data_IF_516881930528
#
_entry.id   IF_516881930528
#
_cell.length_a   1.000
_cell.length_b   1.000
_cell.length_c   1.000
_cell.angle_alpha   90.00
_cell.angle_beta   90.00
_cell.angle_gamma   90.00
#
_symmetry.space_group_name_H-M   'P 1'
#
loop_
_entity.id
_entity.type
_entity.pdbx_description
1 polymer ?
#
# COMPACT_ATOMS: atom_id res chain seq x y z
N UNK A 1 32.33 -5.28 33.85
CA UNK A 1 32.61 -4.29 32.70
C UNK A 1 33.19 -3.13 32.65
N UNK A 2 34.03 -3.38 31.56
CA UNK A 2 35.01 -2.24 31.42
C UNK A 2 33.91 -0.79 31.26
N UNK A 3 34.97 -0.11 32.30
CA UNK A 3 34.11 1.51 32.68
C UNK A 3 34.54 2.45 31.17
N UNK A 4 33.71 3.00 30.86
CA UNK A 4 33.73 4.17 30.02
C UNK A 4 34.39 4.20 28.96
N UNK A 5 35.19 5.20 28.17
CA UNK A 5 35.87 5.03 26.79
C UNK A 5 37.30 4.46 26.81
N UNK A 6 37.76 3.07 27.48
CA UNK A 6 38.91 3.02 28.34
C UNK A 6 39.73 2.54 26.20
N UNK A 7 39.23 2.13 25.17
CA UNK A 7 39.85 2.17 24.57
C UNK A 7 40.30 3.20 23.78
N UNK A 8 39.73 4.49 23.74
CA UNK A 8 39.64 5.54 23.11
C UNK A 8 41.55 6.54 24.11
N UNK A 9 41.02 6.19 25.77
CA UNK A 9 41.57 6.50 26.37
C UNK A 9 43.01 6.03 26.37
N UNK A 10 43.24 4.51 26.12
CA UNK A 10 44.19 3.47 25.69
C UNK A 10 44.59 4.32 24.60
N UNK A 11 44.18 4.72 23.54
CA UNK A 11 45.26 4.95 22.06
C UNK A 11 45.53 6.54 22.53
N UNK A 12 44.71 6.93 23.39
CA UNK A 12 45.24 8.81 23.73
C UNK A 12 46.16 8.44 24.74
N UNK A 13 47.05 7.26 25.47
CA UNK A 13 48.00 6.96 26.41
C UNK A 13 48.98 6.41 25.67
N UNK A 14 48.78 5.75 24.98
CA UNK A 14 49.49 4.42 24.13
C UNK A 14 49.71 4.64 22.76
N UNK A 15 48.99 5.24 22.27
CA UNK A 15 48.41 5.87 20.64
C UNK A 15 48.09 4.71 19.82
N UNK A 16 48.16 4.65 18.55
CA UNK A 16 47.79 3.55 17.55
C UNK A 16 49.41 2.67 17.13
N UNK A 17 49.04 1.15 17.22
CA UNK A 17 50.14 0.68 16.57
C UNK A 17 51.27 0.97 15.35
N UNK A 18 52.32 0.53 16.03
CA UNK A 18 53.31 1.02 14.80
C UNK A 18 52.81 1.22 13.33
N UNK A 19 51.98 0.37 13.08
CA UNK A 19 51.97 -0.19 11.54
C UNK A 19 50.13 0.17 11.00
N UNK A 20 49.88 0.94 11.99
CA UNK A 20 47.94 1.03 11.58
C UNK A 20 47.75 2.05 10.46
N UNK A 21 48.66 3.10 10.46
CA UNK A 21 48.15 3.89 9.33
C UNK A 21 48.87 3.44 7.95
N UNK A 22 49.81 2.84 7.94
CA UNK A 22 50.15 2.35 6.85
C UNK A 22 49.59 1.15 5.89
N UNK A 23 48.65 0.13 7.16
CA UNK A 23 47.93 -0.76 6.79
C UNK A 23 46.78 -0.02 6.28
N UNK A 24 46.43 0.92 7.11
CA UNK A 24 44.94 1.31 6.50
C UNK A 24 45.46 2.22 5.01
N UNK A 25 46.12 3.25 5.17
CA UNK A 25 46.74 3.65 3.93
C UNK A 25 46.73 2.67 2.60
N UNK A 26 47.33 1.56 2.86
CA UNK A 26 47.09 -0.03 1.82
C UNK A 26 46.04 -0.54 1.37
N UNK A 27 45.20 -0.47 2.75
CA UNK A 27 43.67 -1.24 2.60
C UNK A 27 43.32 -0.08 1.53
N UNK A 28 42.86 1.13 1.43
CA UNK A 28 42.26 1.91 1.10
C UNK A 28 42.32 2.07 -0.28
N UNK A 29 43.71 2.00 -0.67
CA UNK A 29 44.67 1.80 -1.91
C UNK A 29 44.09 0.72 -2.89
N UNK A 30 44.21 -0.69 -2.00
CA UNK A 30 43.29 -1.60 -2.59
C UNK A 30 42.04 -1.97 -3.01
N UNK A 31 40.89 -1.05 -2.20
CA UNK A 31 39.86 -1.70 -2.50
C UNK A 31 39.03 -0.79 -3.62
N UNK A 32 39.87 -0.07 -4.34
CA UNK A 32 39.44 -0.11 -6.06
C UNK A 32 39.52 -1.28 -7.15
N UNK A 33 40.47 -1.65 -6.75
CA UNK A 33 41.06 -3.24 -7.50
C UNK A 33 39.95 -4.30 -6.77
N UNK A 34 39.88 -4.40 -5.59
CA UNK A 34 39.06 -5.27 -4.93
C UNK A 34 37.59 -5.35 -5.47
N UNK A 35 37.36 -4.16 -5.40
CA UNK A 35 35.66 -4.10 -5.60
C UNK A 35 35.69 -4.05 -7.02
N UNK A 36 36.59 -3.92 -7.97
CA UNK A 36 36.11 -4.44 -9.44
C UNK A 36 36.29 -5.96 -9.69
N UNK A 37 37.30 -6.61 -8.80
CA UNK A 37 37.57 -7.77 -8.90
C UNK A 37 36.42 -8.64 -8.62
N UNK A 38 35.72 -7.84 -7.25
CA UNK A 38 34.60 -8.36 -6.88
C UNK A 38 33.48 -8.62 -7.48
N UNK A 39 33.23 -7.52 -8.51
CA UNK A 39 31.87 -6.87 -9.46
C UNK A 39 31.91 -8.08 -10.26
N UNK A 40 33.48 -8.42 -11.08
CA UNK A 40 33.24 -9.44 -12.16
C UNK A 40 32.89 -10.58 -11.95
N UNK A 41 33.38 -11.12 -10.65
CA UNK A 41 33.84 -13.07 -9.50
C UNK A 41 32.88 -12.87 -9.16
N UNK A 42 32.06 -12.10 -8.43
CA UNK A 42 30.83 -12.19 -7.85
C UNK A 42 29.37 -13.07 -8.70
N UNK A 43 29.23 -14.14 -8.21
CA UNK A 43 28.06 -14.98 -8.45
C UNK A 43 26.38 -14.65 -8.10
N UNK A 44 25.71 -15.18 -9.08
CA UNK A 44 24.19 -15.50 -8.23
C UNK A 44 23.81 -14.10 -7.67
N UNK A 45 23.29 -14.49 -6.51
CA UNK A 45 22.38 -12.95 -5.49
C UNK A 45 23.62 -12.65 -5.03
N UNK A 46 24.70 -12.77 -4.79
CA UNK A 46 25.69 -11.69 -4.23
C UNK A 46 26.49 -10.74 -5.43
N UNK A 47 26.38 -11.26 -6.54
CA UNK A 47 26.58 -9.99 -7.35
C UNK A 47 25.41 -9.24 -7.95
N UNK A 48 24.50 -9.98 -7.59
CA UNK A 48 22.90 -8.76 -7.38
C UNK A 48 22.97 -7.90 -6.73
N UNK A 49 23.26 -8.63 -5.32
CA UNK A 49 23.28 -8.01 -4.41
C UNK A 49 24.39 -6.66 -4.60
N UNK A 50 25.39 -6.62 -4.65
CA UNK A 50 26.52 -6.01 -4.63
C UNK A 50 26.05 -4.96 -6.24
N UNK A 51 25.76 -5.51 -6.79
CA UNK A 51 25.36 -4.04 -8.03
C UNK A 51 23.99 -3.11 -7.37
N UNK A 52 22.88 -4.06 -6.61
CA UNK A 52 22.25 -2.87 -6.00
C UNK A 52 22.70 -1.65 -5.15
N UNK A 53 23.87 -2.61 -4.24
CA UNK A 53 24.66 -1.55 -3.35
C UNK A 53 25.42 -0.26 -3.86
N UNK A 54 26.04 -0.84 -5.24
CA UNK A 54 27.03 -0.01 -6.12
C UNK A 54 26.01 1.55 -6.94
N UNK A 55 24.91 1.07 -7.64
CA UNK A 55 23.80 1.63 -7.74
C UNK A 55 23.33 2.85 -6.66
N UNK A 56 23.20 2.18 -5.58
CA UNK A 56 22.52 3.03 -4.47
C UNK A 56 23.67 3.97 -4.21
N UNK A 57 24.85 3.77 -4.23
CA UNK A 57 26.27 5.02 -3.62
C UNK A 57 26.17 5.99 -4.75
N UNK A 58 26.17 5.55 -5.96
CA UNK A 58 26.43 6.19 -7.21
C UNK A 58 25.08 7.57 -7.32
N UNK A 59 24.37 6.71 -7.10
CA UNK A 59 22.72 7.63 -6.48
C UNK A 59 22.85 8.55 -5.59
N UNK A 60 23.16 8.20 -4.44
CA UNK A 60 23.34 9.09 -3.22
C UNK A 60 24.30 10.26 -3.84
N UNK A 61 25.61 9.50 -4.45
CA UNK A 61 26.79 10.49 -4.32
C UNK A 61 26.45 12.10 -5.75
N UNK A 62 25.30 11.86 -6.62
CA UNK A 62 25.04 12.26 -7.69
C UNK A 62 24.21 13.09 -7.13
N UNK A 63 23.16 12.91 -6.04
CA UNK A 63 22.00 13.74 -5.52
C UNK A 63 22.95 14.72 -4.14
N UNK A 64 24.33 14.30 -3.67
CA UNK A 64 25.13 15.12 -2.62
C UNK A 64 25.64 16.34 -3.55
N UNK A 65 26.60 15.71 -4.93
CA UNK A 65 27.31 16.69 -5.81
C UNK A 65 26.10 18.03 -6.37
N UNK A 66 24.88 17.56 -6.61
CA UNK A 66 23.90 18.26 -7.24
C UNK A 66 23.40 18.86 -5.82
N UNK A 67 23.08 18.77 -5.00
CA UNK A 67 22.91 19.36 -3.85
C UNK A 67 24.36 20.42 -3.46
N UNK A 68 25.36 20.20 -3.58
CA UNK A 68 26.44 20.78 -3.08
C UNK A 68 26.52 22.02 -4.17
N UNK A 69 26.38 21.84 -5.23
CA UNK A 69 26.29 22.60 -6.49
C UNK A 69 25.41 23.26 -7.16
N UNK A 70 23.98 23.20 -6.41
CA UNK A 70 22.41 23.82 -6.31
C UNK A 70 22.80 24.86 -4.97
N UNK A 71 23.45 24.88 -3.81
CA UNK A 71 24.15 25.45 -2.62
C UNK A 71 25.12 26.27 -2.89
N UNK A 72 26.10 26.35 -3.69
CA UNK A 72 27.08 27.18 -4.42
C UNK A 72 26.45 28.37 -5.54
N UNK A 73 25.30 28.03 -5.97
CA UNK A 73 24.75 28.54 -6.90
C UNK A 73 23.47 29.36 -6.55
N UNK A 74 23.40 30.05 -5.50
CA UNK A 74 22.70 31.37 -5.04
C UNK A 74 21.47 31.63 -6.84
N UNK A 75 20.95 30.89 -6.79
CA UNK A 75 19.70 31.40 -7.89
C UNK A 75 18.72 31.94 -6.89
N UNK A 76 18.30 33.47 -6.97
CA UNK A 76 16.79 33.66 -6.90
C UNK A 76 15.67 33.13 -7.15
N UNK A 77 15.16 32.71 -5.98
CA UNK A 77 14.39 31.71 -6.53
C UNK A 77 13.08 32.57 -6.97
N UNK A 78 12.46 32.45 -8.56
CA UNK A 78 11.36 32.86 -9.35
C UNK A 78 10.21 32.49 -8.13
N UNK A 79 9.40 33.55 -7.75
CA UNK A 79 8.23 33.55 -6.97
C UNK A 79 7.24 32.59 -7.53
N UNK A 80 7.11 31.66 -8.16
CA UNK A 80 6.26 30.65 -9.07
C UNK A 80 5.17 30.75 -7.84
N UNK A 81 3.94 31.30 -7.68
CA UNK A 81 3.13 31.69 -5.85
C UNK A 81 2.65 30.19 -6.28
N UNK A 82 3.26 29.33 -5.72
CA UNK A 82 2.52 27.37 -5.23
C UNK A 82 1.04 27.33 -5.33
N UNK A 83 -0.01 27.45 -6.05
CA UNK A 83 -1.47 27.17 -6.01
C UNK A 83 -2.08 26.32 -4.56
N UNK A 84 -2.11 27.64 -3.67
CA UNK A 84 -2.67 26.92 -2.15
C UNK A 84 -2.16 27.96 -1.30
N UNK A 85 -2.22 29.16 -1.16
CA UNK A 85 -1.68 30.00 0.00
C UNK A 85 -2.46 29.34 0.87
N UNK A 86 -1.81 28.92 1.94
CA UNK A 86 -2.25 28.35 3.47
C UNK A 86 -2.04 29.41 4.26
N UNK A 87 -2.72 30.03 5.37
CA UNK A 87 -2.85 30.38 6.47
C UNK A 87 -1.86 30.34 7.42
N UNK A 88 -0.65 31.31 7.98
CA UNK A 88 0.20 31.26 8.38
C UNK A 88 0.39 30.14 9.39
N UNK A 89 -0.77 30.00 10.25
CA UNK A 89 -1.17 29.26 11.64
C UNK A 89 -0.73 27.51 10.85
N UNK A 90 -0.87 27.35 9.28
CA UNK A 90 -1.12 26.07 8.46
C UNK A 90 0.69 25.59 7.82
N UNK A 91 1.33 26.71 7.59
CA UNK A 91 2.26 26.86 7.20
C UNK A 91 3.47 25.37 7.18
N UNK A 92 3.77 25.43 9.03
CA UNK A 92 4.80 24.14 9.18
C UNK A 92 4.38 23.29 9.68
N UNK A 93 2.94 22.72 9.23
CA UNK A 93 2.55 21.46 9.59
C UNK A 93 2.63 20.48 7.99
N UNK A 94 2.99 19.59 8.50
CA UNK A 94 3.16 18.36 7.35
C UNK A 94 1.86 17.96 6.75
N UNK A 95 1.59 17.93 5.31
CA UNK A 95 0.22 18.04 5.28
C UNK A 95 -0.44 17.02 4.95
N UNK A 96 -1.14 16.59 6.17
CA UNK A 96 -2.24 15.47 6.07
C UNK A 96 -3.66 16.15 6.19
N UNK A 97 -3.56 17.38 5.11
CA UNK A 97 -4.79 18.21 5.80
C UNK A 97 -5.37 18.56 4.42
N UNK A 98 -5.47 17.86 2.76
CA UNK A 98 -6.55 18.35 2.09
C UNK A 98 -7.61 17.84 2.02
N UNK A 99 -8.18 18.06 3.06
CA UNK A 99 -9.87 17.44 3.85
C UNK A 99 -11.37 18.74 3.30
N UNK A 100 -10.58 20.16 3.04
CA UNK A 100 -11.34 21.54 3.06
C UNK A 100 -11.55 22.07 1.32
N UNK A 101 -11.58 20.84 0.46
CA UNK A 101 -11.40 21.87 -0.91
C UNK A 101 -12.49 20.89 -1.37
N UNK A 102 -13.12 20.29 -0.95
CA UNK A 102 -14.25 19.39 -1.32
C UNK A 102 -15.28 20.30 -1.67
N UNK A 103 -15.69 21.39 -1.12
CA UNK A 103 -16.96 21.93 -1.33
C UNK A 103 -16.81 23.15 -2.56
N UNK A 104 -16.09 23.58 -3.18
CA UNK A 104 -15.97 24.52 -4.29
C UNK A 104 -15.57 23.68 -5.72
N UNK A 105 -15.10 22.22 -5.69
CA UNK A 105 -14.93 21.72 -6.55
C UNK A 105 -16.43 20.53 -6.94
N UNK A 106 -17.44 20.21 -6.08
CA UNK A 106 -18.43 20.07 -5.56
C UNK A 106 -19.55 20.47 -6.56
N UNK A 107 -19.38 22.41 -6.80
CA UNK A 107 -20.35 23.16 -7.47
C UNK A 107 -19.78 23.10 -9.02
N UNK A 108 -18.43 22.66 -9.44
CA UNK A 108 -18.21 22.93 -10.88
C UNK A 108 -18.51 21.03 -11.36
N UNK A 109 -18.75 19.58 -10.40
CA UNK A 109 -18.91 18.42 -10.60
C UNK A 109 -20.66 18.69 -10.82
N UNK A 110 -21.40 19.33 -10.29
CA UNK A 110 -22.67 19.33 -10.69
C UNK A 110 -22.83 20.03 -11.85
N UNK A 111 -22.34 20.78 -13.11
CA UNK A 111 -21.83 20.97 -14.00
C UNK A 111 -22.04 19.93 -15.10
N UNK A 112 -20.96 19.19 -14.64
CA UNK A 112 -20.62 18.16 -15.62
C UNK A 112 -21.53 16.86 -15.73
N UNK A 113 -22.90 16.78 -15.12
CA UNK A 113 -23.65 16.01 -14.76
C UNK A 113 -24.05 15.30 -15.81
N UNK A 114 -23.73 15.22 -16.99
CA UNK A 114 -23.85 13.84 -17.83
C UNK A 114 -22.72 13.36 -18.55
N UNK A 115 -21.21 13.02 -17.56
CA UNK A 115 -20.32 13.00 -18.62
C UNK A 115 -20.22 11.55 -17.56
N UNK A 116 -20.08 10.44 -17.87
CA UNK A 116 -19.53 8.90 -18.11
C UNK A 116 -19.23 9.06 -16.62
N UNK A 117 -20.09 8.10 -16.24
CA UNK A 117 -19.76 7.27 -14.11
C UNK A 117 -18.66 6.26 -14.71
N UNK A 118 -17.45 6.20 -14.95
CA UNK A 118 -16.97 4.99 -15.25
C UNK A 118 -16.26 5.00 -14.01
N UNK A 119 -16.33 3.75 -12.91
CA UNK A 119 -15.36 3.46 -11.82
C UNK A 119 -13.89 3.07 -12.48
N UNK A 120 -12.97 2.99 -11.46
CA UNK A 120 -11.29 2.97 -11.64
C UNK A 120 -10.98 1.78 -12.43
N UNK A 121 -11.70 1.00 -11.85
CA UNK A 121 -11.58 -0.49 -13.05
C UNK A 121 -12.88 -0.73 -13.77
N UNK A 122 -12.79 -0.63 -14.70
CA UNK A 122 -14.36 -0.92 -15.43
C UNK A 122 -14.67 -2.40 -15.93
N UNK A 123 -13.37 -2.88 -16.29
CA UNK A 123 -13.35 -4.09 -16.73
C UNK A 123 -12.16 -4.65 -15.80
N UNK A 124 -12.39 -5.87 -15.14
CA UNK A 124 -11.71 -6.81 -14.60
C UNK A 124 -11.64 -8.47 -15.68
N UNK A 125 -10.22 -8.85 -15.19
CA UNK A 125 -10.28 -10.44 -15.47
C UNK A 125 -11.11 -11.12 -15.40
N UNK A 126 -11.99 -11.98 -15.87
CA UNK A 126 -13.01 -12.77 -15.67
C UNK A 126 -12.44 -13.90 -14.84
N UNK A 127 -12.67 -14.57 -13.64
CA UNK A 127 -12.34 -15.63 -13.10
C UNK A 127 -12.92 -16.93 -12.90
N UNK A 128 -12.29 -17.71 -13.23
CA UNK A 128 -12.99 -19.34 -13.39
C UNK A 128 -13.93 -20.31 -12.07
N UNK A 129 -14.78 -20.84 -12.44
CA UNK A 129 -15.28 -21.16 -10.87
C UNK A 129 -14.03 -22.04 -10.64
N UNK A 130 -13.58 -22.75 -11.17
CA UNK A 130 -12.58 -23.51 -10.37
C UNK A 130 -11.31 -22.66 -9.91
N UNK A 131 -11.04 -21.72 -10.03
CA UNK A 131 -10.33 -20.73 -9.39
C UNK A 131 -10.88 -20.39 -7.77
N UNK A 132 -12.04 -20.10 -8.16
CA UNK A 132 -12.62 -19.86 -6.76
C UNK A 132 -13.81 -20.82 -5.78
N UNK A 133 -13.46 -21.88 -6.27
CA UNK A 133 -14.50 -23.01 -5.89
C UNK A 133 -13.33 -24.33 -5.75
N UNK A 134 -12.59 -25.05 -4.61
CA UNK A 134 -12.16 -25.96 -4.42
C UNK A 134 -13.08 -27.09 -3.91
N UNK A 135 -13.41 -28.20 -4.68
CA UNK A 135 -13.58 -29.32 -4.55
C UNK A 135 -13.78 -30.24 -2.98
N UNK A 136 -14.43 -30.52 -2.19
CA UNK A 136 -14.43 -31.26 -0.56
C UNK A 136 -15.01 -32.46 -0.94
N UNK A 137 -14.02 -33.03 -0.77
CA UNK A 137 -14.65 -34.79 -0.73
C UNK A 137 -15.14 -35.31 0.60
N UNK A 138 -16.00 -36.20 0.67
CA UNK A 138 -16.73 -35.66 1.97
C UNK A 138 -17.29 -37.46 2.04
N UNK A 139 -17.12 -38.23 3.37
CA UNK A 139 -17.23 -39.93 3.34
C UNK A 139 -16.32 -40.62 3.90
N UNK A 140 -16.38 -41.49 4.39
CA UNK A 140 -14.88 -42.60 5.01
C UNK A 140 -14.58 -42.62 3.11
N UNK A 141 -15.04 -43.10 2.17
CA UNK A 141 -14.26 -43.27 0.83
C UNK A 141 -13.76 -42.03 0.14
N UNK A 142 -14.33 -41.31 0.27
CA UNK A 142 -14.10 -39.51 -0.01
C UNK A 142 -14.72 -39.69 -1.62
N UNK A 143 -15.98 -40.48 -1.78
CA UNK A 143 -16.42 -40.56 -3.17
C UNK A 143 -17.24 -39.57 -3.51
N UNK A 144 -18.01 -38.52 -2.13
CA UNK A 144 -19.13 -37.60 -2.46
C UNK A 144 -18.46 -36.23 -2.47
N UNK A 145 -19.24 -35.40 -3.78
CA UNK A 145 -17.78 -34.15 -4.44
C UNK A 145 -19.01 -32.98 -4.04
N UNK A 146 -20.01 -33.16 -3.68
CA UNK A 146 -20.98 -31.58 -3.54
C UNK A 146 -20.48 -30.71 -2.63
N UNK A 147 -19.61 -30.42 -1.92
CA UNK A 147 -19.41 -29.00 -0.98
C UNK A 147 -17.94 -28.79 -1.91
N UNK A 148 -18.47 -27.26 -2.10
CA UNK A 148 -17.24 -26.30 -2.43
C UNK A 148 -16.85 -25.69 -1.43
N UNK A 149 -15.54 -25.06 -1.32
CA UNK A 149 -14.69 -24.14 -0.28
C UNK A 149 -14.32 -23.29 -1.38
N UNK A 150 -14.57 -21.83 -0.62
CA UNK A 150 -14.23 -20.91 -1.32
C UNK A 150 -12.70 -20.64 -1.34
N UNK A 151 -11.92 -20.38 -2.06
CA UNK A 151 -10.49 -20.44 -1.77
C UNK A 151 -10.41 -18.69 -1.85
N UNK A 152 -11.35 -17.59 -2.46
CA UNK A 152 -11.07 -16.06 -2.48
C UNK A 152 -11.20 -15.78 -0.95
N UNK A 153 -11.02 -14.41 -0.84
CA UNK A 153 -11.08 -13.33 0.12
C UNK A 153 -12.92 -13.41 0.60
N UNK A 154 -13.49 -13.47 1.27
CA UNK A 154 -14.85 -13.62 1.81
C UNK A 154 -14.93 -12.50 2.71
N UNK A 155 -16.17 -11.35 2.49
CA UNK A 155 -16.83 -10.60 4.02
C UNK A 155 -17.99 -10.92 4.20
N UNK A 156 -18.40 -11.55 5.90
CA UNK A 156 -19.39 -12.28 6.29
C UNK A 156 -19.63 -11.06 7.05
N UNK A 157 -21.22 -10.55 7.39
CA UNK A 157 -21.52 -9.79 8.26
C UNK A 157 -21.63 -10.06 9.90
N UNK A 158 -21.89 -9.36 10.62
CA UNK A 158 -21.45 -9.50 12.03
C UNK A 158 -22.52 -10.88 12.66
N UNK A 159 -24.25 -10.96 11.74
CA UNK A 159 -24.83 -11.54 12.59
C UNK A 159 -24.38 -13.10 11.46
N UNK A 160 -23.86 -13.82 10.86
CA UNK A 160 -23.30 -14.67 10.50
C UNK A 160 -23.16 -16.04 11.29
N UNK A 161 -23.92 -17.12 11.23
CA UNK A 161 -24.32 -18.29 12.06
C UNK A 161 -23.39 -19.48 10.88
N UNK A 162 -23.09 -20.03 11.03
CA UNK A 162 -22.95 -21.43 10.07
C UNK A 162 -24.09 -21.86 9.98
N UNK A 163 -24.29 -22.87 8.65
CA UNK A 163 -25.29 -23.92 8.67
C UNK A 163 -24.98 -25.06 9.28
N UNK A 164 -25.78 -25.73 9.55
CA UNK A 164 -25.05 -26.76 9.87
C UNK A 164 -24.42 -28.38 9.19
N UNK A 165 -23.22 -28.91 9.24
CA UNK A 165 -22.50 -29.24 8.06
C UNK A 165 -22.94 -30.27 6.90
N UNK A 166 -24.65 -30.64 7.26
CA UNK A 166 -24.93 -31.48 6.27
C UNK A 166 -25.77 -30.45 4.96
N UNK A 167 -26.23 -29.12 5.76
CA UNK A 167 -26.75 -28.21 4.51
C UNK A 167 -25.51 -27.07 4.07
N UNK A 168 -24.62 -26.91 4.44
CA UNK A 168 -23.63 -26.07 4.15
C UNK A 168 -22.88 -26.99 3.20
N UNK A 169 -23.31 -26.29 1.48
CA UNK A 169 -22.67 -26.85 0.59
C UNK A 169 -21.67 -25.35 0.56
N UNK A 170 -21.45 -24.61 0.33
CA UNK A 170 -20.83 -23.40 0.35
C UNK A 170 -19.93 -22.67 1.45
N UNK A 171 -18.47 -23.60 1.74
CA UNK A 171 -17.41 -23.27 3.34
C UNK A 171 -16.97 -21.89 2.89
N UNK A 172 -17.42 -20.88 4.01
CA UNK A 172 -16.35 -19.70 3.44
C UNK A 172 -15.67 -20.00 4.88
N UNK A 173 -14.51 -19.98 4.63
CA UNK A 173 -12.83 -20.75 5.95
C UNK A 173 -13.04 -19.10 6.55
N UNK A 174 -13.03 -19.09 7.82
CA UNK A 174 -12.25 -18.58 8.90
C UNK A 174 -11.31 -17.67 8.61
N UNK A 175 -10.23 -18.26 7.89
CA UNK A 175 -9.16 -17.27 8.09
C UNK A 175 -9.35 -16.60 6.42
N UNK A 176 -10.20 -16.64 5.84
CA UNK A 176 -10.38 -15.63 4.51
C UNK A 176 -11.33 -15.34 4.75
N UNK A 177 -11.73 -14.63 6.09
CA UNK A 177 -12.87 -13.58 6.15
C UNK A 177 -12.25 -12.28 6.60
N UNK A 178 -12.56 -10.93 6.01
CA UNK A 178 -11.71 -10.43 6.15
C UNK A 178 -13.10 -9.09 6.75
N UNK A 179 -12.93 -8.35 7.80
CA UNK A 179 -13.70 -6.94 8.15
C UNK A 179 -13.79 -5.97 7.49
N UNK A 180 -12.44 -5.28 7.49
CA UNK A 180 -11.95 -4.39 7.32
C UNK A 180 -11.11 -4.05 5.73
N UNK A 181 -10.76 -3.28 5.43
CA UNK A 181 -10.14 -2.73 4.20
C UNK A 181 -10.07 -1.11 4.44
N UNK A 182 -8.05 -1.22 4.04
CA UNK A 182 -7.79 -0.60 3.39
C UNK A 182 -7.96 0.55 2.33
N UNK A 183 -8.64 1.70 2.57
CA UNK A 183 -9.80 2.53 2.02
C UNK A 183 -8.66 3.45 1.57
N UNK A 184 -8.31 3.75 0.29
CA UNK A 184 -7.93 5.37 0.23
C UNK A 184 -8.28 5.97 -0.35
N UNK A 185 -8.87 7.35 -0.20
CA UNK A 185 -9.23 8.57 -1.02
C UNK A 185 -8.35 9.16 -2.12
N UNK A 186 -8.95 9.23 -3.37
CA UNK A 186 -7.62 10.11 -4.20
C UNK A 186 -7.45 11.50 -4.07
N UNK A 187 -8.01 12.55 -3.50
CA UNK A 187 -7.78 13.73 -3.58
C UNK A 187 -6.89 14.03 -2.29
N UNK A 188 -6.83 13.44 -0.88
CA UNK A 188 -6.09 14.26 -0.15
C UNK A 188 -4.91 12.74 -0.41
N UNK A 189 -5.14 11.57 -0.66
CA UNK A 189 -4.14 10.87 -0.81
C UNK A 189 -3.38 9.93 0.46
N UNK A 190 -5.21 9.71 1.47
CA UNK A 190 -4.71 9.38 2.63
C UNK A 190 -5.45 8.01 2.77
N UNK A 191 -4.74 7.08 3.18
CA UNK A 191 -5.36 5.77 3.41
C UNK A 191 -6.07 5.03 5.00
N UNK A 192 -7.03 4.77 4.47
CA UNK A 192 -7.61 4.64 6.11
C UNK A 192 -8.48 3.18 6.37
N UNK A 193 -8.31 2.78 7.58
CA UNK A 193 -8.45 1.30 7.74
C UNK A 193 -9.89 0.65 8.33
N UNK A 194 -10.33 0.77 7.12
CA UNK A 194 -12.20 1.00 7.49
C UNK A 194 -13.19 -0.03 8.08
N UNK A 195 -14.09 0.00 8.82
CA UNK A 195 -14.77 -1.66 8.36
C UNK A 195 -16.04 -1.75 7.04
N UNK A 196 -15.58 -2.89 6.83
CA UNK A 196 -17.02 -3.56 5.67
C UNK A 196 -18.10 -3.51 6.06
N UNK A 197 -19.20 -2.92 5.48
CA UNK A 197 -20.32 -2.90 5.86
C UNK A 197 -20.73 -3.68 5.20
N UNK A 198 -21.18 -3.95 4.05
CA UNK A 198 -21.43 -5.21 2.83
C UNK A 198 -20.76 -4.83 1.19
N UNK A 199 -20.98 -5.98 0.91
CA UNK A 199 -20.52 -6.23 -0.63
C UNK A 199 -21.83 -5.65 -1.74
N UNK A 200 -21.51 -4.96 -2.46
CA UNK A 200 -22.45 -4.46 -3.29
C UNK A 200 -23.18 -5.13 -5.21
N UNK A 201 -21.38 -5.16 -5.42
CA UNK A 201 -21.42 -5.96 -6.76
C UNK A 201 -20.27 -6.21 -6.96
N UNK A 202 -19.75 -8.13 -7.07
CA UNK A 202 -18.66 -8.10 -7.57
C UNK A 202 -19.14 -8.62 -9.25
N UNK A 203 -17.99 -8.19 -9.97
CA UNK A 203 -17.70 -7.98 -11.04
C UNK A 203 -18.18 -9.41 -12.13
N UNK A 204 -17.52 -10.55 -11.63
CA UNK A 204 -17.67 -12.26 -11.90
C UNK A 204 -19.18 -12.81 -11.61
N UNK A 205 -20.24 -11.61 -11.10
CA UNK A 205 -21.57 -12.62 -10.84
C UNK A 205 -21.85 -12.24 -9.85
N UNK A 206 -23.64 -12.05 -9.55
CA UNK A 206 -24.35 -12.07 -8.50
C UNK A 206 -24.17 -12.68 -7.24
N UNK A 207 -23.80 -13.95 -7.64
CA UNK A 207 -24.15 -15.31 -6.83
C UNK A 207 -22.57 -15.13 -5.66
N UNK A 208 -21.33 -14.70 -6.48
CA UNK A 208 -20.24 -14.19 -5.82
C UNK A 208 -20.65 -12.75 -4.76
N UNK A 209 -21.77 -11.60 -4.69
CA UNK A 209 -21.93 -10.66 -4.24
C UNK A 209 -22.67 -11.08 -3.03
N UNK A 210 -23.86 -12.22 -3.63
CA UNK A 210 -24.58 -13.38 -2.23
C UNK A 210 -23.69 -14.24 -1.18
N UNK A 211 -22.42 -14.46 -2.03
CA UNK A 211 -21.73 -15.27 -1.20
C UNK A 211 -20.59 -14.42 -0.05
N UNK A 212 -20.45 -13.19 -0.47
CA UNK A 212 -19.61 -11.99 0.03
C UNK A 212 -18.06 -12.18 -0.46
N UNK A 213 -17.72 -12.87 -2.01
CA UNK A 213 -16.57 -12.83 -2.61
C UNK A 213 -15.88 -11.86 -2.98
N UNK A 214 -14.99 -11.75 -2.34
CA UNK A 214 -14.12 -9.86 -2.72
C UNK A 214 -13.22 -10.30 -3.43
N UNK A 215 -13.21 -9.96 -4.69
CA UNK A 215 -11.88 -10.25 -6.09
C UNK A 215 -11.06 -8.76 -6.32
N UNK A 216 -10.60 -8.39 -6.94
CA UNK A 216 -10.36 -7.56 -7.65
C UNK A 216 -11.40 -6.64 -8.72
N UNK A 217 -12.02 -5.45 -8.30
CA UNK A 217 -12.82 -4.72 -8.85
C UNK A 217 -14.35 -5.54 -8.02
N UNK A 218 -14.59 -5.81 -7.02
CA UNK A 218 -15.30 -6.08 -6.11
C UNK A 218 -15.98 -4.31 -5.86
N UNK A 219 -17.03 -3.90 -5.49
CA UNK A 219 -18.08 -2.83 -5.28
C UNK A 219 -18.31 -3.09 -3.88
N UNK A 220 -17.29 -2.34 -2.40
CA UNK A 220 -17.83 -2.23 -1.26
C UNK A 220 -18.33 -1.36 -0.41
N UNK A 221 -19.21 -1.46 -0.03
CA UNK A 221 -19.81 -0.28 0.99
C UNK A 221 -18.53 -0.26 2.67
N UNK A 222 -18.44 1.08 3.11
CA UNK A 222 -17.23 1.06 3.71
C UNK A 222 -17.94 1.92 4.63
N UNK A 223 -17.54 2.13 5.91
CA UNK A 223 -18.25 2.87 6.91
C UNK A 223 -17.52 4.01 6.61
N UNK A 224 -17.46 5.38 6.99
CA UNK A 224 -16.67 7.10 6.80
C UNK A 224 -16.99 7.47 7.74
N UNK A 225 -17.16 6.88 8.91
CA UNK A 225 -17.96 7.48 10.06
C UNK A 225 -16.81 8.28 10.76
N UNK A 226 -15.61 8.02 10.39
CA UNK A 226 -14.29 8.12 10.74
C UNK A 226 -13.91 9.32 9.82
N UNK A 227 -14.28 9.61 8.56
CA UNK A 227 -13.95 10.44 8.03
C UNK A 227 -14.42 12.09 8.08
N UNK A 228 -15.74 11.99 8.90
CA UNK A 228 -16.25 13.01 9.01
C UNK A 228 -17.10 13.74 8.26
N UNK A 229 -17.37 13.12 6.97
CA UNK A 229 -18.02 13.57 5.81
C UNK A 229 -19.35 13.91 6.08
N UNK A 230 -19.91 15.14 5.63
CA UNK A 230 -20.99 15.76 6.08
C UNK A 230 -21.81 16.05 4.28
N UNK A 231 -23.03 16.05 4.78
CA UNK A 231 -23.78 16.30 3.38
C UNK A 231 -23.71 18.10 3.15
N UNK A 232 -23.91 18.92 2.31
CA UNK A 232 -24.59 19.98 2.21
C UNK A 232 -25.90 20.55 3.38
N UNK A 233 -26.23 19.78 3.31
CA UNK A 233 -27.87 19.45 4.50
C UNK A 233 -27.34 18.98 5.60
N UNK A 234 -26.43 19.13 6.07
CA UNK A 234 -25.57 18.78 7.36
C UNK A 234 -26.25 17.52 7.98
N UNK A 235 -26.48 16.43 7.04
CA UNK A 235 -26.26 15.13 7.69
C UNK A 235 -24.82 14.23 7.13
N UNK A 236 -24.30 13.83 8.22
CA UNK A 236 -23.85 13.04 8.74
C UNK A 236 -23.81 11.59 7.16
N UNK A 237 -22.61 11.18 7.06
CA UNK A 237 -22.61 10.37 5.32
C UNK A 237 -21.97 9.12 6.80
N UNK A 238 -22.22 7.79 6.78
CA UNK A 238 -21.51 6.77 7.21
C UNK A 238 -21.33 5.64 6.70
N UNK A 239 -21.95 5.56 5.39
CA UNK A 239 -21.29 4.72 4.36
C UNK A 239 -21.10 5.42 2.86
N UNK A 240 -20.18 4.78 2.55
CA UNK A 240 -19.61 5.11 1.16
C UNK A 240 -19.21 3.84 0.22
N UNK A 241 -19.40 3.64 -1.16
CA UNK A 241 -18.66 2.63 -2.19
C UNK A 241 -17.25 2.83 -2.42
N UNK A 242 -16.53 2.12 -2.40
CA UNK A 242 -15.06 1.77 -2.43
C UNK A 242 -15.00 0.61 -3.50
N UNK A 243 -13.87 0.70 -4.24
CA UNK A 243 -13.88 -0.72 -5.54
C UNK A 243 -12.05 -1.05 -5.11
N UNK A 244 -12.39 -2.46 -4.52
CA UNK A 244 -11.04 -3.11 -4.33
C UNK A 244 -10.41 -3.01 -5.82
N UNK A 245 -8.96 -2.80 -5.50
CA UNK A 245 -7.99 -2.69 -6.45
C UNK A 245 -6.80 -3.83 -6.85
N UNK A 246 -6.97 -4.59 -5.51
CA UNK A 246 -5.84 -5.75 -5.88
C UNK A 246 -6.72 -7.03 -5.74
N UNK A 247 -5.69 -7.97 -4.97
CA UNK A 247 -5.99 -9.38 -5.39
C UNK A 247 -5.49 -9.76 -3.84
N UNK A 248 -6.78 -9.86 -3.26
CA UNK A 248 -6.71 -9.58 -1.45
C UNK A 248 -6.33 -11.14 -1.36
N UNK A 249 -6.50 -12.27 -1.90
CA UNK A 249 -6.06 -13.98 -1.43
C UNK A 249 -4.64 -13.99 -1.95
N UNK A 250 -3.63 -13.09 -2.30
CA UNK A 250 -2.36 -12.89 -2.76
C UNK A 250 -1.59 -12.22 -1.68
N UNK A 251 -2.07 -11.49 -1.19
CA UNK A 251 -1.76 -9.66 -0.32
C UNK A 251 -2.10 -9.87 1.38
N UNK A 252 -3.37 -10.59 1.58
CA UNK A 252 -3.78 -10.79 3.18
C UNK A 252 -4.40 -9.91 3.64
N UNK A 253 -4.85 -8.66 2.51
CA UNK A 253 -5.17 -6.99 2.46
C UNK A 253 -5.99 -7.31 1.49
N UNK A 254 -7.14 -6.10 2.04
CA UNK A 254 -8.02 -5.44 1.25
C UNK A 254 -7.94 -4.24 0.98
N UNK A 255 -7.09 -4.15 -0.59
CA UNK A 255 -7.07 -2.23 -0.64
C UNK A 255 -8.48 -2.01 -2.01
N UNK A 256 -8.76 -0.65 -1.31
CA UNK A 256 -9.78 0.08 -2.41
C UNK A 256 -9.74 1.37 -2.26
N UNK A 257 -10.51 1.57 -3.62
CA UNK A 257 -10.74 3.14 -3.77
C UNK A 257 -11.54 3.71 -3.42
N UNK A 258 -11.93 4.83 -2.72
CA UNK A 258 -13.12 4.96 -2.38
C UNK A 258 -13.41 5.78 -3.59
N UNK A 259 -14.79 5.30 -4.06
CA UNK A 259 -15.70 6.67 -5.17
C UNK A 259 -16.33 7.24 -4.83
N UNK A 260 -15.62 8.25 -4.61
CA UNK A 260 -16.01 9.73 -4.62
C UNK A 260 -16.11 9.83 -6.46
N UNK A 261 -17.09 11.35 -6.30
CA UNK A 261 -17.29 11.59 -7.91
C UNK A 261 -16.26 11.80 -8.94
N UNK A 262 -15.80 10.40 -9.57
CA UNK A 262 -14.87 10.74 -10.63
C UNK A 262 -15.39 11.47 -11.88
N UNK A 263 -15.26 12.95 -11.34
CA UNK A 263 -14.91 14.12 -12.64
C UNK A 263 -13.66 13.81 -12.87
N UNK A 264 -13.22 13.37 -14.32
CA UNK A 264 -11.53 13.16 -14.73
C UNK A 264 -12.39 14.64 -15.37
#
# INVERSE_FOLDING_TARGET
MPQGDYIELHRKRHGYRLDHFDRKRKKEARQVHERSAFAQKALGIKGKMFAKKRYAEKALMKKTLAMHDESSSRRKVDDEVHEGALPAYLLDRDVTARAKVLSNTIKQKRKEKAGKWEVPLPKVRPVAEDEMFRVVRTGKRKTKQWKRMVTKVTFVGEGFTRKPPKYERFIRPMGLRFKKAHVTHPEPKCTFNLEIIGIKKNPNGPMYTSLGVVTKGTIIEVNVSELGLVTPAGKVVWGKYAQVTNNPENDGCINAVCLFDFCK
#
